data_IF_502828910874
#
_entry.id   IF_502828910874
#
_cell.length_a   1.000
_cell.length_b   1.000
_cell.length_c   1.000
_cell.angle_alpha   90.00
_cell.angle_beta   90.00
_cell.angle_gamma   90.00
#
_symmetry.space_group_name_H-M   'P 1'
#
loop_
_entity.id
_entity.type
_entity.pdbx_description
1 polymer ?
#
# COMPACT_ATOMS: atom_id res chain seq x y z
N UNK A 1 5.34 -25.01 10.95
CA UNK A 1 4.04 -25.20 11.11
C UNK A 1 3.13 -24.17 10.79
N UNK A 2 2.22 -25.02 9.99
CA UNK A 2 1.34 -23.72 9.02
C UNK A 2 0.93 -22.96 9.92
N UNK A 3 0.82 -21.90 9.34
CA UNK A 3 0.02 -20.69 9.75
C UNK A 3 -1.59 -20.76 9.25
N UNK A 4 -2.40 -20.28 10.31
CA UNK A 4 -4.00 -20.46 10.06
C UNK A 4 -3.97 -19.26 8.71
N UNK A 5 -4.24 -19.42 7.81
CA UNK A 5 -4.96 -18.98 6.30
C UNK A 5 -5.58 -20.25 5.41
N UNK A 6 -6.16 -21.00 5.66
CA UNK A 6 -6.26 -22.00 4.81
C UNK A 6 -7.86 -22.27 4.35
N UNK A 7 -8.11 -21.19 3.27
CA UNK A 7 -8.70 -20.90 3.06
C UNK A 7 -9.46 -21.59 1.49
N UNK A 8 -9.91 -23.04 2.34
CA UNK A 8 -11.02 -23.42 1.11
C UNK A 8 -10.95 -23.96 -0.23
N UNK A 9 -9.82 -24.16 -0.43
CA UNK A 9 -9.10 -24.13 -1.90
C UNK A 9 -7.73 -24.90 -2.24
N UNK A 10 -7.61 -24.95 -3.28
CA UNK A 10 -5.78 -25.17 -3.40
C UNK A 10 -5.20 -24.02 -2.96
N UNK A 11 -4.19 -24.19 -2.09
CA UNK A 11 -3.12 -22.79 -2.15
C UNK A 11 -1.99 -23.06 -2.69
N UNK A 12 -1.56 -22.73 -3.50
CA UNK A 12 -0.40 -22.68 -4.28
C UNK A 12 0.57 -22.43 -3.31
N UNK A 13 1.81 -22.98 -3.03
CA UNK A 13 2.99 -22.36 -1.92
C UNK A 13 3.38 -21.16 -2.77
N UNK A 14 3.80 -20.52 -1.78
CA UNK A 14 4.41 -19.29 -2.45
C UNK A 14 5.91 -19.63 -2.78
N UNK A 15 5.88 -18.87 -3.84
CA UNK A 15 6.98 -18.91 -4.87
C UNK A 15 8.66 -18.83 -3.78
N UNK A 16 9.07 -19.43 -3.84
CA UNK A 16 10.53 -19.63 -3.43
C UNK A 16 11.74 -19.59 -4.09
N UNK A 17 11.77 -19.42 -5.78
CA UNK A 17 12.92 -19.33 -6.62
C UNK A 17 12.63 -18.41 -7.69
N UNK A 18 12.27 -16.79 -6.97
CA UNK A 18 11.34 -16.21 -8.19
C UNK A 18 12.65 -15.10 -8.65
N UNK A 19 14.09 -15.12 -8.23
CA UNK A 19 14.90 -14.95 -8.81
C UNK A 19 15.69 -15.59 -9.61
N UNK A 20 15.67 -16.99 -10.06
CA UNK A 20 16.44 -17.98 -10.80
C UNK A 20 16.14 -17.96 -11.70
N UNK A 21 16.82 -18.34 -12.76
CA UNK A 21 17.03 -18.59 -14.40
C UNK A 21 15.68 -19.49 -14.80
N UNK A 22 15.16 -20.47 -13.64
CA UNK A 22 13.48 -20.78 -14.23
C UNK A 22 12.35 -19.88 -14.07
N UNK A 23 12.72 -18.85 -13.12
CA UNK A 23 11.61 -17.63 -13.34
C UNK A 23 11.55 -16.79 -14.41
N UNK A 24 10.38 -16.16 -14.55
CA UNK A 24 10.05 -15.14 -15.60
C UNK A 24 10.17 -13.71 -14.79
N UNK A 25 9.80 -13.41 -13.94
CA UNK A 25 10.42 -12.75 -12.92
C UNK A 25 11.33 -11.25 -13.31
N UNK A 26 12.88 -12.25 -12.90
CA UNK A 26 14.02 -10.99 -13.49
C UNK A 26 13.66 -10.84 -15.04
N UNK A 27 13.29 -11.50 -15.86
CA UNK A 27 13.44 -10.85 -17.15
C UNK A 27 12.37 -10.27 -17.34
N UNK A 28 11.29 -9.76 -16.84
CA UNK A 28 9.89 -9.28 -16.82
C UNK A 28 10.25 -8.08 -16.22
N UNK A 29 10.86 -8.22 -14.93
CA UNK A 29 11.63 -6.90 -14.66
C UNK A 29 12.79 -6.02 -15.55
N UNK A 30 13.75 -6.98 -15.90
CA UNK A 30 14.47 -6.01 -16.62
C UNK A 30 13.72 -5.83 -17.99
N UNK A 31 12.57 -6.13 -18.60
CA UNK A 31 11.83 -5.50 -19.71
C UNK A 31 11.18 -4.48 -19.28
N UNK A 32 10.68 -4.37 -17.73
CA UNK A 32 9.94 -2.83 -17.10
C UNK A 32 10.98 -1.83 -17.17
N UNK A 33 11.77 -1.92 -16.39
CA UNK A 33 12.93 -1.15 -15.86
C UNK A 33 13.49 -0.82 -17.73
N UNK A 34 13.46 -1.41 -18.08
CA UNK A 34 14.33 -1.00 -19.41
C UNK A 34 13.35 0.42 -20.19
N UNK A 35 11.91 -0.03 -20.26
CA UNK A 35 11.02 0.63 -20.93
C UNK A 35 10.72 1.79 -19.88
N UNK A 36 10.57 1.54 -18.86
CA UNK A 36 10.96 3.14 -17.71
C UNK A 36 11.78 4.02 -18.71
N UNK A 37 13.39 3.73 -18.76
CA UNK A 37 14.40 3.95 -19.08
C UNK A 37 14.23 4.52 -20.17
N UNK A 38 13.73 4.06 -21.33
CA UNK A 38 13.54 4.62 -22.97
C UNK A 38 12.49 5.74 -23.03
N UNK A 39 11.36 5.52 -21.82
CA UNK A 39 10.45 6.70 -21.85
C UNK A 39 11.25 7.55 -21.55
N UNK A 40 11.81 7.48 -20.30
CA UNK A 40 12.23 8.68 -19.47
C UNK A 40 13.54 9.64 -20.23
N UNK A 41 14.32 8.80 -21.01
CA UNK A 41 15.06 9.33 -21.61
C UNK A 41 14.92 10.04 -22.92
N UNK A 42 13.44 9.85 -23.52
CA UNK A 42 12.94 10.86 -24.40
C UNK A 42 12.78 9.86 -25.85
N UNK A 43 13.18 8.35 -25.60
CA UNK A 43 13.78 7.51 -26.76
C UNK A 43 12.63 6.62 -27.47
N UNK A 44 11.22 6.75 -26.43
CA UNK A 44 9.81 6.83 -27.43
C UNK A 44 8.68 7.93 -27.25
N UNK A 45 8.19 7.81 -28.65
CA UNK A 45 7.37 8.86 -28.59
C UNK A 45 6.25 8.78 -27.74
N UNK A 46 5.51 9.53 -27.15
CA UNK A 46 4.05 9.60 -26.12
C UNK A 46 2.83 8.85 -27.11
N UNK A 47 2.69 8.38 -28.12
CA UNK A 47 1.89 7.73 -28.81
C UNK A 47 2.30 6.25 -28.55
N UNK A 48 2.95 5.87 -28.55
CA UNK A 48 3.38 4.43 -28.03
C UNK A 48 3.35 3.93 -26.14
N UNK A 49 3.51 5.11 -25.84
CA UNK A 49 3.58 5.04 -23.97
C UNK A 49 2.32 5.50 -23.46
N UNK A 50 1.35 5.60 -23.56
CA UNK A 50 0.19 6.14 -23.24
C UNK A 50 0.25 6.59 -21.82
N UNK A 51 0.19 5.00 -21.48
CA UNK A 51 0.29 4.89 -19.79
C UNK A 51 1.37 5.34 -18.59
N UNK A 52 2.32 5.77 -19.83
CA UNK A 52 3.55 6.24 -18.59
C UNK A 52 3.42 8.00 -19.07
N UNK A 53 2.80 8.75 -19.45
CA UNK A 53 2.24 10.04 -19.63
C UNK A 53 2.31 10.71 -18.24
N UNK A 54 3.35 11.76 -17.75
CA UNK A 54 3.38 12.17 -16.74
C UNK A 54 4.22 11.53 -15.55
N UNK A 55 4.93 10.50 -15.76
CA UNK A 55 5.52 9.77 -14.95
C UNK A 55 7.31 10.31 -14.92
N UNK A 56 7.74 10.74 -15.94
CA UNK A 56 8.33 11.88 -15.88
C UNK A 56 8.74 13.13 -15.08
N UNK A 57 7.57 13.86 -14.75
CA UNK A 57 7.43 14.90 -13.71
C UNK A 57 7.26 14.26 -12.09
N UNK A 58 7.53 13.04 -11.90
CA UNK A 58 6.70 12.95 -10.53
C UNK A 58 8.24 11.47 -9.92
N UNK A 59 9.07 11.73 -9.22
CA UNK A 59 10.07 10.95 -8.34
C UNK A 59 9.47 9.71 -7.68
N UNK A 60 10.15 8.78 -8.46
CA UNK A 60 9.22 7.53 -7.57
C UNK A 60 10.07 6.23 -7.44
N UNK A 61 9.97 5.10 -6.44
CA UNK A 61 10.84 3.84 -6.98
C UNK A 61 9.92 3.07 -6.87
N UNK A 62 9.86 1.75 -7.29
CA UNK A 62 9.35 0.41 -7.75
C UNK A 62 10.17 -0.96 -6.99
N UNK A 63 9.68 -1.54 -6.53
CA UNK A 63 10.68 -2.70 -6.22
C UNK A 63 9.85 -4.12 -6.04
N UNK A 64 10.43 -4.72 -6.25
CA UNK A 64 10.31 -6.70 -5.69
C UNK A 64 10.45 -6.95 -3.98
N UNK A 65 10.11 -7.98 -3.29
CA UNK A 65 10.14 -8.25 -2.40
C UNK A 65 9.81 -9.49 -2.15
N UNK A 66 10.38 -10.56 -1.65
CA UNK A 66 9.65 -12.13 -0.82
C UNK A 66 10.18 -12.01 0.11
N UNK A 67 9.68 -12.42 0.96
CA UNK A 67 10.01 -13.42 2.39
C UNK A 67 10.77 -14.47 1.93
N UNK A 68 10.53 -15.15 1.16
CA UNK A 68 11.42 -16.66 0.72
C UNK A 68 12.55 -16.17 -0.25
N UNK A 69 12.39 -15.46 -1.04
CA UNK A 69 13.87 -15.21 -1.94
C UNK A 69 14.09 -13.59 -1.35
N UNK A 70 15.15 -13.59 -0.29
CA UNK A 70 15.89 -12.19 0.20
C UNK A 70 16.66 -11.66 -1.20
N UNK A 71 17.31 -11.98 -2.50
CA UNK A 71 17.86 -11.57 -3.60
C UNK A 71 16.78 -10.59 -4.40
N UNK A 72 15.51 -10.82 -4.11
CA UNK A 72 14.50 -9.96 -4.75
C UNK A 72 14.83 -8.53 -4.42
N UNK A 73 14.93 -8.31 -3.02
CA UNK A 73 15.32 -6.90 -2.92
C UNK A 73 16.51 -6.19 -3.82
N UNK A 74 17.29 -6.89 -4.68
CA UNK A 74 18.17 -6.26 -5.24
C UNK A 74 17.12 -5.90 -7.12
N UNK A 75 16.12 -6.57 -6.99
CA UNK A 75 14.95 -5.72 -8.79
C UNK A 75 14.68 -4.05 -7.87
N UNK A 76 15.04 -3.36 -7.90
CA UNK A 76 14.62 -1.89 -7.56
C UNK A 76 15.29 -1.39 -8.98
N UNK A 77 13.91 -0.18 -8.97
CA UNK A 77 14.11 0.43 -10.06
C UNK A 77 13.90 1.85 -8.96
N UNK A 78 14.58 2.87 -9.40
CA UNK A 78 14.36 4.66 -8.58
C UNK A 78 14.77 5.40 -9.91
N UNK A 79 13.58 6.42 -9.80
CA UNK A 79 13.78 7.74 -10.69
C UNK A 79 13.60 8.98 -10.09
N UNK A 80 14.69 9.58 -10.25
CA UNK A 80 14.43 11.07 -9.74
C UNK A 80 14.81 12.03 -10.64
N UNK A 81 12.81 12.67 -10.75
CA UNK A 81 12.30 13.98 -11.12
C UNK A 81 13.49 14.85 -11.52
N UNK A 82 13.63 16.03 -12.22
CA UNK A 82 14.21 16.97 -12.52
C UNK A 82 13.75 18.10 -11.49
N UNK A 83 12.77 18.22 -10.81
CA UNK A 83 12.47 18.51 -9.36
C UNK A 83 13.01 18.21 -8.34
N UNK A 84 13.32 16.90 -8.16
CA UNK A 84 14.17 16.24 -6.77
C UNK A 84 15.56 16.59 -7.19
N UNK A 85 15.60 16.38 -8.59
CA UNK A 85 17.56 16.70 -8.88
C UNK A 85 17.69 17.84 -8.31
N UNK A 86 17.06 18.88 -8.89
CA UNK A 86 17.52 20.07 -8.59
C UNK A 86 16.80 20.94 -7.31
N UNK A 87 16.51 20.49 -6.52
CA UNK A 87 16.11 20.92 -4.98
C UNK A 87 16.87 21.63 -4.50
N UNK A 88 16.59 22.46 -3.70
CA UNK A 88 17.40 23.75 -2.88
C UNK A 88 18.18 22.71 -1.69
N UNK A 89 17.49 22.10 -0.95
CA UNK A 89 17.73 21.46 0.07
C UNK A 89 16.88 19.96 0.10
N UNK A 90 17.89 18.81 0.55
CA UNK A 90 17.29 17.65 0.63
C UNK A 90 17.69 16.76 -0.01
N UNK A 91 17.21 15.73 -0.32
CA UNK A 91 17.26 14.93 -1.40
C UNK A 91 17.93 15.00 -2.83
N UNK A 92 18.90 14.63 -3.94
CA UNK A 92 19.07 14.90 -5.00
C UNK A 92 18.69 13.73 -5.99
N UNK A 93 18.66 12.86 -5.52
CA UNK A 93 18.95 11.35 -5.88
C UNK A 93 18.25 10.40 -4.36
N UNK A 94 17.17 9.85 -5.12
CA UNK A 94 16.21 8.62 -4.87
C UNK A 94 16.90 7.69 -4.95
N UNK A 95 17.05 6.66 -4.25
CA UNK A 95 17.50 5.20 -4.27
C UNK A 95 16.34 4.29 -2.94
N UNK A 96 16.52 3.21 -2.41
CA UNK A 96 16.18 1.99 -1.49
C UNK A 96 16.38 2.64 -0.11
N UNK A 97 17.42 3.47 0.31
CA UNK A 97 17.03 3.98 1.68
C UNK A 97 16.23 5.21 1.62
N UNK A 98 15.35 6.16 0.48
CA UNK A 98 14.81 7.17 0.29
C UNK A 98 13.25 7.27 1.06
N UNK A 99 12.91 8.10 1.75
CA UNK A 99 11.84 8.15 2.39
C UNK A 99 10.49 8.56 1.93
N UNK A 100 9.65 8.21 1.83
CA UNK A 100 8.18 8.58 0.98
C UNK A 100 7.28 8.69 1.78
N UNK A 101 6.22 9.38 1.65
CA UNK A 101 4.94 9.76 1.98
C UNK A 101 4.18 8.41 1.57
N UNK A 102 3.71 7.89 2.30
CA UNK A 102 2.96 6.24 2.46
C UNK A 102 0.99 6.75 1.97
N UNK A 103 0.66 7.78 2.43
CA UNK A 103 -0.55 8.60 2.45
C UNK A 103 -1.51 7.36 2.96
N UNK A 104 -2.51 6.98 1.70
CA UNK A 104 -3.39 6.19 2.92
C UNK A 104 -3.03 4.86 3.23
N UNK A 105 -2.16 4.49 2.61
CA UNK A 105 -1.37 2.97 2.90
C UNK A 105 -1.05 3.10 4.33
N UNK A 106 -1.01 4.00 5.15
CA UNK A 106 -0.78 4.19 6.78
C UNK A 106 -1.65 3.63 7.47
N UNK A 107 -3.37 3.23 7.09
CA UNK A 107 -3.95 2.57 7.29
C UNK A 107 -3.80 1.13 7.52
N UNK A 108 -3.00 0.26 6.92
CA UNK A 108 -2.76 -1.09 7.33
C UNK A 108 -2.15 -0.94 9.12
N UNK A 109 -0.94 0.24 8.92
CA UNK A 109 -0.50 0.17 10.05
C UNK A 109 -1.50 0.32 11.32
N UNK A 110 -2.35 1.36 10.97
CA UNK A 110 -3.51 1.47 11.93
C UNK A 110 -4.22 0.16 12.26
N UNK A 111 -4.77 -0.33 11.15
CA UNK A 111 -5.59 -1.91 11.26
C UNK A 111 -5.00 -2.76 11.99
N UNK A 112 -3.40 -2.62 11.65
CA UNK A 112 -2.59 -3.65 12.45
C UNK A 112 -2.55 -3.62 13.93
N UNK A 113 -2.11 -2.35 14.22
CA UNK A 113 -1.95 -2.26 15.63
C UNK A 113 -3.31 -2.53 16.08
N UNK A 114 -4.76 -1.77 15.79
CA UNK A 114 -6.17 -1.94 16.50
C UNK A 114 -5.75 -3.60 16.71
N UNK A 115 -5.35 -4.23 15.69
CA UNK A 115 -5.63 -6.20 15.41
C UNK A 115 -4.77 -6.72 16.68
N UNK A 116 -3.73 -6.46 17.13
CA UNK A 116 -3.12 -6.80 18.02
C UNK A 116 -3.21 -6.27 19.75
N UNK A 117 -3.93 -4.74 19.72
CA UNK A 117 -3.99 -4.56 20.91
C UNK A 117 -5.81 -4.35 21.79
N UNK A 118 -6.89 -4.55 20.58
CA UNK A 118 -7.98 -4.13 20.83
C UNK A 118 -8.62 -5.43 21.13
N UNK A 119 -9.54 -5.55 22.04
CA UNK A 119 -10.39 -6.99 22.46
C UNK A 119 -11.43 -7.07 21.65
N UNK A 120 -12.05 -8.19 20.80
CA UNK A 120 -13.35 -8.22 20.08
C UNK A 120 -14.25 -7.37 20.93
N UNK A 121 -14.73 -6.92 22.24
CA UNK A 121 -15.32 -5.87 22.82
C UNK A 121 -15.33 -4.75 22.41
N UNK A 122 -14.04 -4.26 22.41
CA UNK A 122 -13.46 -3.18 21.97
C UNK A 122 -13.69 -2.84 20.64
N UNK A 123 -13.61 -3.98 19.67
CA UNK A 123 -13.80 -3.54 18.35
C UNK A 123 -15.05 -3.23 17.89
N UNK A 124 -16.09 -3.99 18.67
CA UNK A 124 -17.75 -3.92 18.84
C UNK A 124 -18.51 -2.85 19.61
N UNK A 125 -17.30 -2.03 20.38
CA UNK A 125 -18.12 -0.65 21.36
C UNK A 125 -18.55 0.44 20.29
N UNK A 126 -19.40 0.97 20.13
CA UNK A 126 -20.08 1.52 19.82
C UNK A 126 -19.83 3.11 19.90
N UNK A 127 -18.74 3.95 18.62
CA UNK A 127 -17.69 5.42 18.91
C UNK A 127 -18.88 6.14 19.87
N UNK A 128 -19.84 6.72 20.05
CA UNK A 128 -20.60 7.41 21.11
C UNK A 128 -19.59 6.89 22.21
N UNK A 129 -19.66 6.01 22.87
CA UNK A 129 -18.88 5.24 24.01
C UNK A 129 -17.67 6.12 24.39
N UNK A 130 -16.92 6.36 23.12
CA UNK A 130 -15.51 6.55 23.32
C UNK A 130 -15.34 7.56 22.80
N UNK A 131 -15.96 8.61 22.34
CA UNK A 131 -15.86 9.98 21.72
C UNK A 131 -17.18 10.95 21.77
N UNK A 132 -16.88 11.48 23.29
CA UNK A 132 -18.02 12.34 23.51
C UNK A 132 -19.16 13.46 22.51
N UNK A 133 -18.29 13.86 21.71
CA UNK A 133 -18.72 14.38 20.56
C UNK A 133 -19.74 13.40 19.43
N UNK A 134 -19.37 12.12 19.62
CA UNK A 134 -20.32 11.50 19.24
C UNK A 134 -21.81 11.20 19.79
N UNK A 135 -21.44 11.14 21.33
CA UNK A 135 -22.45 11.33 21.68
C UNK A 135 -23.47 11.81 22.22
N UNK A 136 -22.86 13.09 21.60
CA UNK A 136 -23.79 14.23 21.98
C UNK A 136 -24.61 14.63 20.75
N UNK A 137 -24.38 13.89 19.09
CA UNK A 137 -25.32 13.82 18.55
C UNK A 137 -25.60 12.49 18.10
N UNK A 138 -25.53 11.45 19.16
CA UNK A 138 -26.24 10.29 18.81
C UNK A 138 -27.80 10.63 19.06
N UNK A 139 -28.25 10.95 20.17
CA UNK A 139 -29.90 11.06 20.40
C UNK A 139 -30.55 11.55 19.04
N UNK A 140 -30.08 12.57 18.33
CA UNK A 140 -30.34 12.86 17.08
C UNK A 140 -30.50 11.64 15.76
N UNK A 141 -30.08 11.11 15.81
CA UNK A 141 -29.60 9.99 15.27
C UNK A 141 -31.06 9.16 15.67
N UNK A 142 -31.58 9.10 16.39
CA UNK A 142 -31.86 7.94 17.36
C UNK A 142 -33.54 8.29 16.74
N UNK A 143 -33.59 9.99 17.17
CA UNK A 143 -34.68 10.49 16.36
C UNK A 143 -35.29 10.60 14.85
N UNK A 144 -34.16 10.45 14.18
CA UNK A 144 -34.10 11.02 13.10
C UNK A 144 -33.01 10.23 12.00
N UNK A 145 -33.42 8.63 11.50
CA UNK A 145 -32.13 7.57 11.47
C UNK A 145 -31.81 8.33 9.73
N UNK A 146 -32.84 8.52 9.44
CA UNK A 146 -32.71 9.05 7.86
C UNK A 146 -31.82 10.19 7.38
N UNK A 147 -31.73 11.33 8.53
CA UNK A 147 -30.50 12.50 8.30
C UNK A 147 -29.52 12.50 9.16
N UNK A 148 -29.71 11.67 10.07
CA UNK A 148 -29.03 11.33 11.58
C UNK A 148 -28.06 10.18 11.59
N UNK A 149 -26.76 10.34 11.40
CA UNK A 149 -26.40 9.15 11.80
C UNK A 149 -26.29 9.11 13.15
N UNK A 150 -26.94 7.31 13.75
CA UNK A 150 -26.51 6.69 14.91
C UNK A 150 -25.61 6.39 15.49
N UNK A 151 -24.81 7.46 15.93
CA UNK A 151 -23.28 7.03 16.26
C UNK A 151 -23.65 6.13 17.24
N UNK A 152 -24.68 5.76 18.15
CA UNK A 152 -24.94 4.54 19.58
C UNK A 152 -24.80 3.54 18.66
N UNK A 153 -24.59 3.12 17.15
CA UNK A 153 -25.30 1.90 16.78
C UNK A 153 -23.50 1.50 16.04
N UNK A 154 -22.90 2.47 15.35
CA UNK A 154 -21.93 2.45 14.65
C UNK A 154 -20.15 2.54 15.54
N UNK A 155 -19.82 0.91 15.41
CA UNK A 155 -18.80 0.79 15.83
C UNK A 155 -17.60 0.65 14.68
N UNK A 156 -16.16 -0.09 15.24
CA UNK A 156 -15.06 0.11 13.88
C UNK A 156 -15.74 -1.45 13.50
N UNK A 157 -15.09 -1.30 11.76
CA UNK A 157 -15.14 -1.99 10.77
C UNK A 157 -14.93 -3.74 11.34
N UNK A 158 -16.23 -4.66 11.59
CA UNK A 158 -15.90 -6.38 12.16
C UNK A 158 -14.22 -6.74 11.58
N UNK A 159 -13.79 -7.30 12.75
CA UNK A 159 -12.69 -7.92 12.84
C UNK A 159 -12.72 -9.16 12.00
N UNK A 160 -12.45 -9.27 10.44
CA UNK A 160 -12.49 -10.50 9.78
C UNK A 160 -11.55 -11.11 10.63
N UNK A 161 -11.99 -12.28 10.79
CA UNK A 161 -10.99 -13.71 11.72
C UNK A 161 -10.14 -13.83 10.17
N UNK A 162 -8.87 -13.90 10.12
CA UNK A 162 -7.91 -14.17 9.17
C UNK A 162 -7.27 -15.55 9.54
#
# INVERSE_FOLDING_TARGET
MPTESDYIGPTWPAPIDVTSRHSLVPTAWKNLTATFDSYLKGHVKIKDTVALKGVENITFSAGLFSIHDPSLKKLQYHYTSPEIANATNGTHKVDGDSIYRIASSSKLFTVYAGMLVLTEEEWNRPLAEINKAFAEVAEQGNKDPIWHVQWDKISLPKRIYM
#
